data_IF_820602708796
#
_entry.id   IF_820602708796
#
_cell.length_a   1.000
_cell.length_b   1.000
_cell.length_c   1.000
_cell.angle_alpha   90.00
_cell.angle_beta   90.00
_cell.angle_gamma   90.00
#
_symmetry.space_group_name_H-M   'P 1'
#
loop_
_entity.id
_entity.type
_entity.pdbx_description
1 polymer ?
#
# COMPACT_ATOMS: atom_id res chain seq x y z
N UNK A 1 2.96 7.18 11.61
CA UNK A 1 1.94 6.94 11.35
C UNK A 1 1.10 6.32 12.28
N UNK A 2 -0.27 6.21 12.71
CA UNK A 2 -0.70 5.22 13.28
C UNK A 2 -2.23 5.59 12.55
N UNK A 3 -2.15 3.49 12.39
CA UNK A 3 -3.69 3.30 11.91
C UNK A 3 -5.01 2.70 13.13
N UNK A 4 -5.87 2.87 12.87
CA UNK A 4 -7.19 2.47 14.04
C UNK A 4 -7.95 2.25 12.79
N UNK A 5 -8.55 0.92 13.64
CA UNK A 5 -9.91 0.39 12.66
C UNK A 5 -11.01 0.16 13.91
N UNK A 6 -12.63 0.73 13.73
CA UNK A 6 -12.81 0.49 14.56
C UNK A 6 -14.69 0.17 13.78
N UNK A 7 -15.30 -0.90 14.27
CA UNK A 7 -16.62 -1.68 13.70
C UNK A 7 -17.15 -1.33 15.08
N UNK A 8 -18.67 -0.33 14.03
CA UNK A 8 -19.67 0.15 15.14
C UNK A 8 -20.71 -0.36 15.21
N UNK A 9 -21.85 -0.53 15.94
CA UNK A 9 -23.02 -1.28 16.61
C UNK A 9 -23.71 -2.07 15.36
N UNK A 10 -24.00 -1.28 14.33
CA UNK A 10 -24.95 -1.69 13.25
C UNK A 10 -23.86 -2.22 12.22
N UNK A 11 -22.24 -3.09 12.30
CA UNK A 11 -21.57 -3.70 11.67
C UNK A 11 -20.90 -2.86 10.84
N UNK A 12 -21.24 -1.39 10.81
CA UNK A 12 -20.34 0.02 9.52
C UNK A 12 -18.93 -0.28 10.43
N UNK A 13 -17.90 -0.05 9.45
CA UNK A 13 -16.71 -0.15 9.73
C UNK A 13 -15.58 1.19 9.27
N UNK A 14 -15.12 1.47 10.04
CA UNK A 14 -14.42 2.88 9.62
C UNK A 14 -12.92 2.31 10.10
N UNK A 15 -11.95 3.34 9.32
CA UNK A 15 -10.84 2.92 9.11
C UNK A 15 -10.39 4.35 9.52
N UNK A 16 -9.41 4.84 10.00
CA UNK A 16 -8.39 6.15 10.13
C UNK A 16 -7.56 6.08 10.50
N UNK A 17 -6.34 7.20 10.41
CA UNK A 17 -5.58 7.22 10.12
C UNK A 17 -5.08 8.61 10.59
N UNK A 18 -3.35 8.54 11.34
CA UNK A 18 -2.60 10.01 11.19
C UNK A 18 -1.41 9.62 10.27
N UNK A 19 -1.10 10.89 9.36
CA UNK A 19 0.15 10.53 8.33
C UNK A 19 1.16 11.67 9.06
N UNK A 20 2.23 11.14 9.68
CA UNK A 20 3.52 11.83 9.64
C UNK A 20 3.93 12.00 8.84
N UNK A 21 4.67 12.84 7.96
CA UNK A 21 5.09 12.89 6.44
C UNK A 21 6.93 13.42 7.24
N UNK A 22 8.10 12.90 7.54
CA UNK A 22 8.99 13.80 7.67
C UNK A 22 9.76 14.25 6.23
N UNK A 23 9.23 14.77 5.12
CA UNK A 23 10.12 14.95 4.07
C UNK A 23 10.13 16.67 3.55
N UNK A 24 10.39 17.41 3.80
CA UNK A 24 10.01 19.00 3.79
C UNK A 24 9.33 19.74 4.86
N UNK A 25 9.33 20.95 4.70
CA UNK A 25 8.58 21.77 5.43
C UNK A 25 6.63 21.52 5.58
N UNK A 26 6.78 21.16 4.33
CA UNK A 26 4.58 21.20 3.98
C UNK A 26 4.50 20.14 3.71
N UNK A 27 4.19 18.65 3.87
CA UNK A 27 3.53 17.78 2.97
C UNK A 27 2.20 17.78 1.99
N UNK A 28 2.88 17.87 0.65
CA UNK A 28 2.06 17.83 -0.15
C UNK A 28 1.40 16.89 -0.31
N UNK A 29 -0.26 16.56 -0.21
CA UNK A 29 -1.03 16.13 -0.56
C UNK A 29 -1.98 16.70 -0.91
N UNK A 30 -3.07 15.38 -2.31
CA UNK A 30 -4.05 16.08 -3.06
C UNK A 30 -5.32 14.65 -3.06
N UNK A 31 -6.12 14.71 -2.96
CA UNK A 31 -7.52 13.58 -3.27
C UNK A 31 -6.82 13.19 -4.96
N UNK A 32 -6.64 11.79 -5.12
CA UNK A 32 -6.84 11.24 -6.08
C UNK A 32 -8.01 10.37 -6.29
N UNK A 33 -8.60 10.26 -7.71
CA UNK A 33 -9.67 9.57 -8.01
C UNK A 33 -9.39 8.52 -9.33
N UNK A 34 -9.09 7.59 -9.69
CA UNK A 34 -8.38 6.50 -10.22
C UNK A 34 -10.00 6.28 -11.06
N UNK A 35 -9.95 6.52 -12.30
CA UNK A 35 -11.43 5.95 -13.17
C UNK A 35 -11.29 4.22 -13.60
N UNK A 36 -12.05 3.32 -13.77
CA UNK A 36 -11.82 2.10 -14.49
C UNK A 36 -10.83 2.16 -15.82
N UNK A 37 -10.42 1.26 -16.07
CA UNK A 37 -9.67 1.32 -17.23
C UNK A 37 -8.11 2.50 -17.45
N UNK A 38 -8.23 3.40 -16.11
CA UNK A 38 -6.87 4.47 -16.54
C UNK A 38 -5.60 3.78 -16.53
N UNK A 39 -4.89 3.64 -17.25
CA UNK A 39 -3.34 3.35 -17.48
C UNK A 39 -2.65 3.61 -16.49
N UNK A 40 -1.70 2.60 -16.06
CA UNK A 40 -1.00 3.03 -14.84
C UNK A 40 0.83 2.31 -15.32
N UNK A 41 1.79 2.91 -14.54
CA UNK A 41 2.93 2.60 -14.49
C UNK A 41 3.56 2.91 -13.77
N UNK A 42 4.00 1.79 -12.91
CA UNK A 42 5.31 1.60 -12.07
C UNK A 42 6.44 2.80 -12.09
N UNK A 43 6.76 3.57 -11.20
CA UNK A 43 8.26 4.23 -11.30
C UNK A 43 9.31 2.84 -10.71
N UNK A 44 10.51 3.01 -10.92
CA UNK A 44 11.62 2.52 -10.46
C UNK A 44 12.52 3.08 -10.27
N UNK A 45 13.92 3.00 -9.66
CA UNK A 45 15.25 3.65 -9.57
C UNK A 45 15.32 3.97 -11.01
N UNK A 46 15.50 3.63 -11.79
CA UNK A 46 15.94 3.59 -13.06
C UNK A 46 14.59 5.00 -14.09
N UNK A 47 13.70 5.18 -13.31
CA UNK A 47 12.67 6.09 -14.21
C UNK A 47 11.43 5.74 -14.16
N UNK A 48 10.61 5.93 -15.31
CA UNK A 48 9.28 5.60 -15.43
C UNK A 48 9.11 4.19 -16.15
N UNK A 49 9.53 3.31 -15.51
CA UNK A 49 10.40 1.73 -16.49
C UNK A 49 9.17 0.70 -16.02
N UNK A 50 8.61 0.88 -15.00
CA UNK A 50 8.30 -0.08 -14.41
C UNK A 50 6.76 -0.95 -14.72
N UNK A 51 6.48 -2.00 -13.56
CA UNK A 51 5.40 -2.95 -14.04
C UNK A 51 4.19 -1.57 -14.83
N UNK A 52 3.62 -2.45 -15.74
CA UNK A 52 2.42 -1.46 -16.25
C UNK A 52 1.14 -2.20 -16.09
N UNK A 53 -0.27 -1.51 -15.70
CA UNK A 53 -1.31 -1.98 -15.61
C UNK A 53 -2.42 -1.34 -15.65
N UNK A 54 -3.49 -1.65 -15.64
CA UNK A 54 -4.64 -0.73 -16.14
C UNK A 54 -5.69 -0.68 -14.57
N UNK A 55 -6.16 0.04 -14.36
CA UNK A 55 -7.40 -0.19 -13.25
C UNK A 55 -8.43 -0.95 -13.46
N UNK A 56 -8.77 -2.09 -12.75
CA UNK A 56 -9.55 -2.89 -12.93
C UNK A 56 -10.64 -2.13 -11.91
N UNK A 57 -10.71 -1.62 -11.09
CA UNK A 57 -11.41 -0.40 -9.83
C UNK A 57 -11.36 0.84 -9.95
N UNK A 58 -12.46 1.19 -9.86
CA UNK A 58 -12.08 2.72 -9.56
C UNK A 58 -11.85 3.08 -7.99
N UNK A 59 -10.55 4.47 -7.77
CA UNK A 59 -10.36 4.29 -6.67
C UNK A 59 -10.27 5.82 -6.20
N UNK A 60 -10.48 6.08 -5.11
CA UNK A 60 -10.47 7.25 -4.14
C UNK A 60 -9.64 7.17 -3.14
N UNK A 61 -8.26 8.09 -3.26
CA UNK A 61 -7.34 8.23 -2.36
C UNK A 61 -6.81 9.65 -1.97
N UNK A 62 -6.04 9.62 -0.75
CA UNK A 62 -5.06 10.31 -0.74
C UNK A 62 -3.72 10.47 -0.72
N UNK A 63 -2.62 10.99 -1.82
CA UNK A 63 -1.61 10.94 -2.15
C UNK A 63 -0.63 11.82 -1.13
N UNK A 64 0.72 11.48 -1.39
CA UNK A 64 1.73 12.38 -0.64
C UNK A 64 2.66 12.07 -1.55
N UNK A 65 3.47 13.59 -1.91
CA UNK A 65 4.33 14.18 -2.63
C UNK A 65 4.11 14.40 -3.57
N UNK A 66 3.71 12.86 -4.87
CA UNK A 66 3.18 12.95 -6.56
C UNK A 66 1.88 12.59 -6.08
N UNK A 67 0.74 12.42 -7.39
CA UNK A 67 -0.75 11.96 -7.28
C UNK A 67 0.02 10.71 -7.29
N UNK A 68 0.88 9.57 -7.95
CA UNK A 68 0.65 8.88 -7.82
C UNK A 68 1.12 8.03 -6.49
N UNK A 69 1.57 8.52 -5.67
CA UNK A 69 1.65 8.12 -4.36
C UNK A 69 0.34 7.78 -3.40
N UNK A 70 -0.17 7.00 -3.66
CA UNK A 70 -1.35 6.92 -2.60
C UNK A 70 -1.26 6.33 -1.25
N UNK A 71 -0.93 7.39 -0.07
CA UNK A 71 -0.77 7.05 0.96
C UNK A 71 -1.77 6.36 1.64
N UNK A 72 -2.85 6.74 1.39
CA UNK A 72 -4.38 5.98 1.99
C UNK A 72 -5.56 5.81 0.80
N UNK A 73 -6.51 4.82 0.87
CA UNK A 73 -7.61 4.94 -0.20
C UNK A 73 -8.86 3.74 0.01
N UNK A 74 -9.30 3.67 -0.74
CA UNK A 74 -10.83 2.70 -1.07
C UNK A 74 -10.73 2.68 -2.68
N UNK A 75 -11.12 1.31 -2.96
CA UNK A 75 -11.42 1.10 -4.21
C UNK A 75 -13.60 0.81 -3.99
N UNK A 76 -14.23 0.94 -5.24
CA UNK A 76 -15.21 0.74 -5.34
C UNK A 76 -15.76 -0.50 -5.40
N UNK A 77 -14.80 -1.77 -4.83
CA UNK A 77 -14.92 -3.08 -4.02
C UNK A 77 -15.20 -2.90 -2.68
N UNK A 78 -14.72 -2.22 -1.98
CA UNK A 78 -15.13 -1.62 -0.52
C UNK A 78 -13.26 -2.44 -0.36
N UNK A 79 -12.37 -2.38 -1.06
CA UNK A 79 -10.67 -3.11 -0.57
C UNK A 79 -10.16 -1.47 -0.11
N UNK A 80 -9.81 -1.55 1.08
CA UNK A 80 -9.13 0.18 1.48
C UNK A 80 -7.60 -0.65 1.77
N UNK A 81 -6.86 0.56 1.39
CA UNK A 81 -5.17 -0.02 2.17
C UNK A 81 -4.43 1.76 2.19
N UNK A 82 -3.20 1.00 3.09
CA UNK A 82 -2.72 2.32 3.61
C UNK A 82 -0.76 1.88 3.70
N UNK A 83 -0.17 2.68 3.53
CA UNK A 83 1.16 2.76 3.50
C UNK A 83 1.28 3.26 4.97
N UNK A 84 2.24 2.98 5.75
CA UNK A 84 3.23 3.16 6.72
C UNK A 84 4.27 3.28 6.73
N UNK A 85 5.32 4.02 7.55
CA UNK A 85 6.67 3.74 7.72
C UNK A 85 7.07 2.59 8.16
N UNK A 86 8.47 1.95 8.05
CA UNK A 86 8.68 0.65 8.53
C UNK A 86 10.11 0.01 9.10
N UNK A 87 10.64 1.19 9.65
CA UNK A 87 12.30 1.32 9.60
C UNK A 87 12.60 0.54 10.53
N UNK A 88 13.79 0.20 10.04
CA UNK A 88 15.09 -1.26 10.88
C UNK A 88 14.47 -2.59 10.71
N UNK A 89 13.02 -2.67 10.15
CA UNK A 89 12.50 -4.14 10.05
C UNK A 89 12.10 -4.71 8.70
N UNK A 90 11.98 -4.15 8.13
CA UNK A 90 11.77 -4.04 6.71
C UNK A 90 12.79 -4.55 5.34
N UNK A 91 12.87 -4.74 4.47
CA UNK A 91 13.86 -4.80 3.39
C UNK A 91 13.32 -5.30 2.45
N UNK A 92 13.43 -4.57 1.62
CA UNK A 92 12.68 -5.39 -0.35
C UNK A 92 13.98 -5.90 -0.58
N UNK A 93 14.31 -6.67 -1.81
CA UNK A 93 15.10 -7.37 -2.91
C UNK A 93 15.44 -6.10 -3.67
N UNK A 94 16.69 -6.05 -3.89
CA UNK A 94 17.42 -4.98 -4.73
C UNK A 94 16.73 -4.89 -5.90
N UNK A 95 17.35 -3.55 -6.79
CA UNK A 95 16.10 -3.34 -8.39
C UNK A 95 16.93 -4.16 -9.11
N UNK A 96 16.20 -4.71 -10.17
CA UNK A 96 16.89 -5.91 -11.04
C UNK A 96 16.58 -5.25 -12.56
N UNK A 97 17.39 -4.31 -12.91
CA UNK A 97 17.08 -3.85 -14.24
C UNK A 97 16.32 -4.50 -15.35
N UNK A 98 16.65 -5.72 -15.90
CA UNK A 98 16.10 -6.67 -16.80
C UNK A 98 14.62 -7.24 -15.67
N UNK A 99 14.22 -7.05 -14.64
CA UNK A 99 12.85 -7.22 -14.77
C UNK A 99 12.02 -6.15 -14.19
N UNK A 100 12.59 -5.02 -14.88
CA UNK A 100 11.48 -3.52 -14.73
C UNK A 100 10.10 -4.17 -14.71
N UNK A 101 9.80 -4.67 -15.80
CA UNK A 101 8.16 -5.41 -16.35
C UNK A 101 7.54 -5.49 -15.39
N UNK A 102 8.04 -6.32 -14.30
CA UNK A 102 7.12 -7.12 -13.12
C UNK A 102 7.58 -6.28 -11.90
N UNK A 103 8.27 -4.83 -11.85
CA UNK A 103 8.69 -4.23 -10.74
C UNK A 103 7.81 -3.54 -10.51
N UNK A 104 7.04 -3.33 -8.98
CA UNK A 104 6.74 -1.87 -8.45
C UNK A 104 7.26 -1.15 -7.30
N UNK A 105 7.53 0.18 -7.49
CA UNK A 105 7.58 1.13 -6.58
C UNK A 105 7.04 0.91 -4.87
N UNK A 106 7.59 0.82 -4.25
CA UNK A 106 6.87 0.52 -2.55
C UNK A 106 5.76 1.66 -2.65
N UNK A 107 6.23 2.78 -3.04
CA UNK A 107 5.46 3.97 -2.70
C UNK A 107 3.81 3.62 -3.94
N UNK A 108 3.90 2.81 -4.54
CA UNK A 108 2.69 2.74 -5.19
C UNK A 108 2.10 1.58 -5.70
N UNK A 109 2.32 0.70 -4.17
CA UNK A 109 1.82 -0.38 -3.93
C UNK A 109 0.00 -0.33 -3.21
N UNK A 110 0.08 0.83 -2.93
CA UNK A 110 -1.39 0.82 -2.41
C UNK A 110 -2.45 1.21 -3.62
N UNK A 111 -1.83 2.19 -4.41
CA UNK A 111 -2.54 1.97 -5.86
C UNK A 111 -2.35 1.07 -6.58
N UNK A 112 -1.17 0.07 -6.45
CA UNK A 112 -1.79 -1.39 -7.91
C UNK A 112 -3.02 -1.86 -7.12
N UNK A 113 -2.86 -2.21 -5.61
CA UNK A 113 -3.88 -3.02 -4.74
C UNK A 113 -5.29 -2.57 -4.76
N UNK A 114 -4.96 -1.31 -5.17
CA UNK A 114 -6.20 -0.63 -5.13
C UNK A 114 -7.38 -0.74 -6.34
N UNK A 115 -6.43 -0.52 -7.67
CA UNK A 115 -6.31 -0.94 -8.74
C UNK A 115 -7.06 -2.04 -9.18
N UNK A 116 -6.41 -2.94 -8.79
CA UNK A 116 -6.28 -4.78 -9.28
C UNK A 116 -7.34 -5.75 -8.47
N UNK A 117 -7.71 -5.09 -7.25
CA UNK A 117 -8.04 -6.05 -6.44
C UNK A 117 -9.48 -5.83 -5.91
N UNK A 118 -10.72 -6.87 -5.65
CA UNK A 118 -11.89 -6.71 -4.98
C UNK A 118 -11.20 -7.44 -3.57
N UNK A 119 -10.92 -8.03 -3.41
CA UNK A 119 -10.22 -8.99 -1.62
C UNK A 119 -8.55 -8.47 -1.30
N UNK A 120 -8.88 -9.54 -0.11
CA UNK A 120 -7.39 -9.18 0.54
C UNK A 120 -6.85 -10.33 0.01
N UNK A 121 -7.89 -12.08 0.10
CA UNK A 121 -7.34 -12.90 -0.80
C UNK A 121 -6.74 -13.51 -1.97
N UNK A 122 -7.58 -12.37 -3.14
CA UNK A 122 -6.87 -12.12 -4.22
C UNK A 122 -5.59 -11.44 -4.25
N UNK A 123 -5.13 -10.35 -3.29
CA UNK A 123 -4.31 -9.92 -3.14
C UNK A 123 -3.13 -10.64 -3.02
N UNK A 124 -3.10 -11.43 -1.81
CA UNK A 124 -2.70 -12.79 -1.24
C UNK A 124 -2.18 -13.54 -2.55
N UNK A 125 -2.99 -13.78 -3.25
CA UNK A 125 -2.95 -15.25 -4.18
C UNK A 125 -1.96 -14.61 -5.57
N UNK A 126 -1.52 -13.09 -5.91
CA UNK A 126 -1.17 -12.09 -6.94
C UNK A 126 0.19 -11.76 -6.17
N UNK A 127 0.13 -11.72 -4.95
CA UNK A 127 1.73 -10.53 -4.63
C UNK A 127 2.87 -10.97 -5.18
N UNK A 128 2.89 -12.51 -5.44
CA UNK A 128 3.98 -13.31 -5.88
C UNK A 128 4.46 -13.14 -7.50
N UNK A 129 3.47 -12.50 -8.25
CA UNK A 129 3.74 -11.75 -9.54
C UNK A 129 4.21 -10.67 -9.90
N UNK A 130 4.69 -9.58 -8.43
CA UNK A 130 5.06 -8.55 -8.62
C UNK A 130 6.39 -8.47 -7.78
N UNK A 131 7.76 -7.52 -8.48
CA UNK A 131 8.77 -7.13 -7.14
C UNK A 131 8.57 -5.93 -6.79
N UNK A 132 8.40 -5.85 -5.33
CA UNK A 132 8.25 -4.11 -4.84
C UNK A 132 9.70 -4.35 -4.36
N UNK A 133 10.06 -3.00 -4.83
CA UNK A 133 11.38 -2.60 -4.70
C UNK A 133 11.03 -0.80 -3.59
N UNK A 134 12.53 -0.39 -3.38
CA UNK A 134 12.13 1.12 -2.70
C UNK A 134 12.78 1.98 -4.12
N UNK A 135 12.04 2.77 -4.12
CA UNK A 135 12.95 4.31 -4.68
C UNK A 135 13.66 5.00 -4.33
N UNK A 136 13.58 5.02 -2.71
CA UNK A 136 14.40 5.43 -1.56
C UNK A 136 15.07 4.53 -1.12
N UNK A 137 16.34 4.48 -0.82
CA UNK A 137 17.11 3.31 0.27
C UNK A 137 16.95 3.67 1.68
N UNK A 138 16.50 4.64 1.78
CA UNK A 138 16.00 4.90 3.21
C UNK A 138 14.31 4.79 3.82
N UNK A 139 13.44 4.65 2.62
CA UNK A 139 12.08 4.68 3.19
C UNK A 139 11.67 3.26 2.99
N UNK A 140 11.76 2.32 4.15
CA UNK A 140 11.22 1.18 4.09
C UNK A 140 9.59 1.26 4.55
N UNK A 141 8.53 0.48 3.84
CA UNK A 141 7.34 0.40 4.36
C UNK A 141 6.42 -0.50 4.08
N UNK A 142 5.54 -0.84 5.07
CA UNK A 142 4.76 -1.66 5.45
C UNK A 142 2.77 -0.97 5.50
N UNK A 143 1.70 -1.96 4.54
CA UNK A 143 1.03 -1.46 4.46
C UNK A 143 -0.21 -2.65 5.39
N UNK A 144 -1.25 -1.34 5.54
CA UNK A 144 -2.38 -1.84 5.89
C UNK A 144 -3.52 -2.58 4.79
N UNK A 145 -4.18 -3.37 4.85
CA UNK A 145 -5.54 -3.69 4.18
C UNK A 145 -6.58 -4.56 4.63
N UNK A 146 -7.73 -3.66 4.17
CA UNK A 146 -9.25 -3.80 5.13
C UNK A 146 -10.23 -4.07 3.88
N UNK A 147 -11.20 -4.78 4.11
CA UNK A 147 -12.43 -5.14 3.22
C UNK A 147 -13.41 -4.79 3.85
N UNK A 148 -14.36 -4.77 3.24
CA UNK A 148 -16.01 -4.56 3.43
C UNK A 148 -16.24 -5.52 4.59
N UNK A 149 -16.11 -6.79 4.84
CA UNK A 149 -16.34 -7.96 5.52
C UNK A 149 -15.46 -7.08 7.07
N UNK A 150 -15.18 -6.30 7.59
CA UNK A 150 -14.38 -5.82 8.66
C UNK A 150 -12.95 -6.76 8.49
N UNK A 151 -12.50 -7.53 7.85
CA UNK A 151 -10.99 -8.29 7.89
C UNK A 151 -10.27 -7.34 7.75
N UNK A 152 -8.76 -7.71 8.29
CA UNK A 152 -7.81 -6.20 8.63
C UNK A 152 -6.93 -7.31 8.16
N UNK A 153 -5.73 -7.27 7.08
CA UNK A 153 -4.48 -7.78 7.01
C UNK A 153 -3.23 -6.65 6.98
N UNK A 154 -2.08 -7.07 7.79
CA UNK A 154 -0.88 -6.31 7.78
C UNK A 154 -0.05 -7.15 6.75
N UNK A 155 0.60 -6.40 5.58
CA UNK A 155 1.17 -6.99 4.49
C UNK A 155 2.67 -6.52 5.13
N UNK A 156 4.18 -7.03 5.36
CA UNK A 156 5.18 -6.98 5.23
C UNK A 156 6.50 -7.18 4.40
N UNK A 157 7.46 -6.67 4.73
CA UNK A 157 7.98 -7.32 3.37
C UNK A 157 9.82 -7.28 4.07
N UNK A 158 10.08 -8.67 4.10
CA UNK A 158 11.13 -8.88 5.37
C UNK A 158 11.82 -9.90 4.66
N UNK A 159 13.40 -9.52 4.30
CA UNK A 159 14.45 -10.52 3.41
C UNK A 159 13.94 -10.45 2.45
N UNK A 160 13.33 -9.49 1.68
CA UNK A 160 12.80 -9.51 0.64
C UNK A 160 11.48 -10.11 0.36
N UNK A 161 10.97 -10.93 1.17
CA UNK A 161 9.41 -11.83 0.91
C UNK A 161 8.20 -11.18 1.89
N UNK A 162 6.75 -10.89 1.01
CA UNK A 162 5.98 -10.69 1.39
C UNK A 162 5.49 -12.03 2.51
N UNK A 163 5.07 -10.82 3.59
CA UNK A 163 4.34 -11.94 5.22
C UNK A 163 3.19 -10.67 5.09
N UNK A 164 2.41 -11.47 5.64
CA UNK A 164 0.59 -11.34 5.56
C UNK A 164 0.27 -11.65 7.43
N UNK A 165 0.05 -10.85 7.88
CA UNK A 165 -0.82 -10.98 8.77
C UNK A 165 -2.05 -10.48 9.35
N UNK A 166 -2.95 -11.61 10.17
CA UNK A 166 -4.14 -11.06 10.46
C UNK A 166 -4.52 -9.51 11.81
N UNK A 167 -4.80 -8.90 11.20
CA UNK A 167 -4.52 -7.60 12.22
C UNK A 167 -6.08 -7.99 12.90
N UNK A 168 -6.38 -8.59 14.25
CA UNK A 168 -7.17 -8.54 14.48
C UNK A 168 -7.62 -7.36 16.27
N UNK A 169 -6.31 -6.97 16.33
CA UNK A 169 -6.44 -5.80 17.27
C UNK A 169 -7.06 -4.15 16.33
N UNK A 170 -6.94 -4.18 15.22
CA UNK A 170 -7.28 -3.29 14.45
C UNK A 170 -6.58 -2.06 14.73
N UNK A 171 -5.06 -2.06 14.91
CA UNK A 171 -4.73 -1.27 15.53
C UNK A 171 -2.83 -1.29 14.74
N UNK A 172 -2.48 -0.31 13.64
CA UNK A 172 -1.05 -0.61 13.02
C UNK A 172 -0.01 0.89 13.35
N UNK A 173 0.93 0.87 13.86
CA UNK A 173 1.80 2.04 13.80
C UNK A 173 2.98 1.85 12.89
N UNK A 174 4.11 2.38 13.38
CA UNK A 174 5.40 2.21 12.10
C UNK A 174 6.45 1.09 12.73
N UNK A 175 6.39 0.94 13.38
CA UNK A 175 7.44 -0.23 13.90
C UNK A 175 7.18 -0.78 15.95
N UNK A 176 7.66 -1.62 16.17
CA UNK A 176 7.85 -3.17 15.72
C UNK A 176 7.40 -3.30 14.40
N UNK A 177 7.79 -4.85 13.81
CA UNK A 177 7.29 -5.90 13.47
C UNK A 177 5.57 -6.45 13.56
N UNK A 178 5.01 -6.50 13.17
CA UNK A 178 3.67 -6.60 13.65
C UNK A 178 3.49 -7.91 14.14
N UNK A 179 3.97 -8.96 13.93
CA UNK A 179 4.16 -10.05 14.79
C UNK A 179 4.44 -9.80 16.44
N UNK A 180 5.09 -8.67 16.60
CA UNK A 180 5.14 -7.82 18.03
C UNK A 180 4.12 -7.09 18.75
N UNK A 181 2.94 -6.77 17.80
CA UNK A 181 1.69 -6.14 18.33
C UNK A 181 1.01 -6.88 19.04
#
# INVERSE_FOLDING_TARGET
CTGISLTAKDGSYVQARTIEWAYGAVLKSEYVVIPRGERLRSYTPSGDDGLQFSAKYGVVGLSVEVKEFIAEGINEAGLSAGLFFFPGYGGYEPFDATRSDVTLADMQVVQWMLTQFASIDELIASIDGVRIVALVDSAVLHWRIGEQSGRQVVMEIVGGKPRFYENRVGVLTNAPGFEWH
#
